data_IF_473542580877
#
_entry.id   IF_473542580877
#
_cell.length_a   1.000
_cell.length_b   1.000
_cell.length_c   1.000
_cell.angle_alpha   90.00
_cell.angle_beta   90.00
_cell.angle_gamma   90.00
#
_symmetry.space_group_name_H-M   'P 1'
#
loop_
_entity.id
_entity.type
_entity.pdbx_description
1 polymer ?
#
# COMPACT_ATOMS: atom_id res chain seq x y z
N UNK A 1 -19.84 34.30 -23.39
CA UNK A 1 -19.56 32.87 -23.71
C UNK A 1 -18.29 32.58 -22.88
N UNK A 2 -18.57 31.80 -21.90
CA UNK A 2 -17.32 31.75 -21.05
C UNK A 2 -17.18 29.87 -21.51
N UNK A 3 -15.80 29.92 -22.41
CA UNK A 3 -15.36 28.73 -22.46
C UNK A 3 -14.65 27.93 -21.03
N UNK A 4 -15.87 27.11 -20.61
CA UNK A 4 -15.03 26.06 -19.53
C UNK A 4 -14.40 25.22 -20.03
N UNK A 5 -12.80 25.28 -20.64
CA UNK A 5 -12.35 24.57 -21.06
C UNK A 5 -11.96 23.47 -19.51
N UNK A 6 -12.16 22.48 -19.27
CA UNK A 6 -12.36 21.53 -18.52
C UNK A 6 -11.09 20.81 -18.99
N UNK A 7 -9.98 20.82 -18.67
CA UNK A 7 -8.56 20.18 -19.46
C UNK A 7 -9.20 18.85 -18.24
N UNK A 8 -9.67 17.58 -18.98
CA UNK A 8 -9.66 16.35 -18.05
C UNK A 8 -7.83 15.62 -18.05
N UNK A 9 -7.31 16.19 -16.81
CA UNK A 9 -5.80 15.51 -17.03
C UNK A 9 -6.13 14.01 -16.96
N UNK A 10 -5.36 13.22 -17.26
CA UNK A 10 -5.55 11.80 -17.53
C UNK A 10 -4.22 11.30 -15.78
N UNK A 11 -5.33 10.57 -14.64
CA UNK A 11 -4.27 10.30 -13.54
C UNK A 11 -4.26 8.67 -13.39
N UNK A 12 -2.52 8.13 -13.31
CA UNK A 12 -2.63 6.96 -13.05
C UNK A 12 -1.81 6.72 -11.84
N UNK A 13 -2.54 6.10 -10.63
CA UNK A 13 -1.64 5.56 -9.41
C UNK A 13 -0.93 4.49 -9.53
N UNK A 14 -0.45 4.36 -8.69
CA UNK A 14 0.23 3.48 -8.60
C UNK A 14 0.71 3.14 -6.66
N UNK A 15 -0.32 1.62 -6.58
CA UNK A 15 -0.06 1.68 -4.68
C UNK A 15 0.70 0.84 -4.45
N UNK A 16 1.71 0.96 -3.56
CA UNK A 16 2.55 0.51 -2.90
C UNK A 16 3.34 -0.62 -3.74
N UNK A 17 4.89 0.15 -3.99
CA UNK A 17 5.71 -0.54 -4.65
C UNK A 17 6.51 -1.36 -3.85
N UNK A 18 6.38 -2.01 -2.44
CA UNK A 18 7.04 -2.74 -1.67
C UNK A 18 7.63 -4.18 -1.91
N UNK A 19 8.87 -3.92 -1.11
CA UNK A 19 9.90 -5.48 -0.50
C UNK A 19 9.06 -5.97 0.39
N UNK A 20 8.25 -6.84 0.05
CA UNK A 20 7.90 -7.53 0.99
C UNK A 20 8.05 -8.39 1.93
N UNK A 21 10.37 -8.53 1.69
CA UNK A 21 10.67 -9.21 2.84
C UNK A 21 11.29 -8.27 4.20
N UNK A 22 10.52 -7.34 4.13
CA UNK A 22 11.38 -6.30 5.48
C UNK A 22 10.34 -6.21 6.79
N UNK A 23 9.18 -7.13 6.79
CA UNK A 23 7.83 -7.45 7.69
C UNK A 23 8.91 -8.50 8.96
N UNK A 24 9.31 -9.69 8.47
CA UNK A 24 9.54 -10.89 8.85
C UNK A 24 11.01 -10.73 9.44
N UNK A 25 11.96 -9.14 8.97
CA UNK A 25 12.95 -9.15 9.69
C UNK A 25 12.72 -8.12 10.41
N UNK A 26 12.07 -7.39 10.37
CA UNK A 26 11.46 -6.06 11.96
C UNK A 26 11.01 -7.50 12.84
N UNK A 27 10.13 -8.18 12.78
CA UNK A 27 9.37 -9.13 14.18
C UNK A 27 10.67 -10.07 14.60
N UNK A 28 12.23 -10.50 14.05
CA UNK A 28 12.88 -10.89 14.21
C UNK A 28 13.99 -9.95 15.49
N UNK A 29 14.23 -8.65 14.72
CA UNK A 29 14.85 -7.66 14.87
C UNK A 29 13.95 -7.14 16.65
N UNK A 30 13.18 -7.11 16.86
CA UNK A 30 12.17 -6.29 17.52
C UNK A 30 12.09 -7.49 18.76
N UNK A 31 11.53 -8.82 18.32
CA UNK A 31 11.78 -10.22 19.70
C UNK A 31 13.61 -10.53 20.13
N UNK A 32 14.23 -10.01 19.32
CA UNK A 32 15.95 -9.85 19.66
C UNK A 32 16.38 -9.43 20.50
N UNK A 33 15.99 -7.66 20.46
CA UNK A 33 16.19 -7.12 21.56
C UNK A 33 16.34 -7.32 22.84
N UNK A 34 17.46 -6.74 24.07
CA UNK A 34 17.80 -7.05 24.88
C UNK A 34 16.00 -6.42 25.57
N UNK A 35 15.90 -7.04 26.80
CA UNK A 35 14.40 -6.82 27.33
C UNK A 35 14.98 -6.39 28.35
N UNK A 36 16.15 -6.15 29.03
CA UNK A 36 16.48 -6.41 30.13
C UNK A 36 15.67 -4.69 31.17
N UNK A 37 16.14 -3.83 29.99
CA UNK A 37 15.29 -2.83 30.40
C UNK A 37 13.97 -2.47 29.99
N UNK A 38 13.32 -3.40 29.48
CA UNK A 38 11.88 -3.14 28.96
C UNK A 38 11.17 -2.95 30.16
N UNK A 39 9.79 -2.72 30.22
CA UNK A 39 8.69 -2.33 31.11
C UNK A 39 8.13 -3.73 31.23
N UNK A 40 7.25 -3.92 31.92
CA UNK A 40 6.58 -4.95 32.43
C UNK A 40 5.21 -4.89 31.01
N UNK A 41 4.84 -3.91 30.53
CA UNK A 41 4.13 -4.00 29.61
C UNK A 41 4.69 -4.32 28.08
N UNK A 42 6.14 -4.10 27.85
CA UNK A 42 6.75 -4.17 26.73
C UNK A 42 7.02 -5.74 26.54
N UNK A 43 7.78 -5.98 27.83
CA UNK A 43 8.05 -7.80 28.05
C UNK A 43 6.54 -8.42 27.91
N UNK A 44 5.28 -8.31 28.19
CA UNK A 44 4.04 -8.88 28.04
C UNK A 44 3.54 -8.99 27.08
N UNK A 45 3.68 -7.66 25.75
CA UNK A 45 3.57 -7.56 24.30
C UNK A 45 4.50 -8.75 23.69
N UNK A 46 5.80 -8.86 23.85
CA UNK A 46 6.90 -9.28 23.23
C UNK A 46 6.83 -10.92 23.53
N UNK A 47 5.90 -11.24 24.86
CA UNK A 47 6.16 -12.47 25.26
C UNK A 47 4.60 -13.04 24.21
N UNK A 48 3.39 -12.39 24.18
CA UNK A 48 2.87 -12.55 23.36
C UNK A 48 2.70 -12.84 22.14
N UNK A 49 3.22 -11.67 21.34
CA UNK A 49 3.47 -11.83 19.72
C UNK A 49 4.60 -12.70 19.91
N UNK A 50 5.80 -13.93 20.77
CA UNK A 50 6.46 -14.49 20.47
C UNK A 50 5.34 -15.59 20.40
N UNK A 51 4.24 -15.64 21.31
CA UNK A 51 3.52 -17.00 21.86
C UNK A 51 2.91 -17.50 20.60
N UNK A 52 2.53 -16.37 20.32
CA UNK A 52 0.99 -16.19 18.50
C UNK A 52 1.90 -16.84 17.46
N UNK A 53 3.17 -17.59 17.65
CA UNK A 53 4.45 -17.53 16.38
C UNK A 53 4.07 -19.12 16.60
N UNK A 54 3.78 -19.99 17.25
CA UNK A 54 3.36 -21.42 17.56
C UNK A 54 2.25 -21.76 16.14
N UNK A 55 1.67 -20.90 16.06
CA UNK A 55 1.21 -21.30 14.67
C UNK A 55 1.54 -20.54 13.31
N UNK A 56 2.44 -21.38 12.81
CA UNK A 56 3.50 -20.95 11.82
C UNK A 56 2.57 -20.24 10.47
N UNK A 57 1.84 -19.85 10.89
CA UNK A 57 0.67 -19.08 8.95
C UNK A 57 0.13 -17.98 10.00
N UNK A 58 0.54 -17.30 11.03
CA UNK A 58 -0.50 -16.16 11.78
C UNK A 58 0.34 -14.72 11.03
N UNK A 59 1.55 -14.40 11.22
CA UNK A 59 2.63 -13.36 10.85
C UNK A 59 3.25 -12.96 9.86
N UNK A 60 2.50 -13.38 8.94
CA UNK A 60 3.10 -12.91 7.38
C UNK A 60 3.58 -11.56 6.80
N UNK A 61 2.36 -10.23 7.50
CA UNK A 61 2.03 -8.78 6.69
C UNK A 61 2.36 -8.19 8.00
N UNK A 62 2.48 -7.05 7.87
CA UNK A 62 2.48 -6.06 8.66
C UNK A 62 1.13 -5.95 9.35
N UNK A 63 0.24 -5.81 8.73
CA UNK A 63 -1.46 -6.39 8.45
C UNK A 63 -1.72 -7.13 10.17
N UNK A 64 -0.62 -7.99 10.04
CA UNK A 64 -0.99 -9.44 11.05
C UNK A 64 -0.70 -8.76 12.04
N UNK A 65 0.36 -7.84 12.43
CA UNK A 65 0.79 -7.29 13.40
C UNK A 65 0.24 -6.34 14.35
N UNK A 66 -0.05 -5.39 12.97
CA UNK A 66 -1.25 -4.26 13.63
C UNK A 66 -2.75 -4.99 14.15
N UNK A 67 -3.14 -6.13 12.92
CA UNK A 67 -4.65 -6.53 14.87
C UNK A 67 -4.16 -7.35 15.40
N UNK A 68 -2.59 -8.37 15.11
CA UNK A 68 -2.04 -8.49 17.04
C UNK A 68 -2.24 -7.46 17.51
N UNK A 69 -1.77 -6.19 17.64
CA UNK A 69 -1.76 -5.11 18.15
C UNK A 69 -3.04 -4.72 18.66
N UNK A 70 -4.08 -4.52 18.03
CA UNK A 70 -5.52 -4.58 18.33
C UNK A 70 -6.20 -5.34 19.21
N UNK A 71 -5.83 -6.79 18.69
CA UNK A 71 -5.89 -8.18 20.07
C UNK A 71 -5.56 -7.93 21.04
N UNK A 72 -4.40 -7.54 21.33
CA UNK A 72 -3.66 -6.98 22.26
C UNK A 72 -4.30 -6.46 23.63
N UNK A 73 -5.23 -5.49 22.87
CA UNK A 73 -5.31 -4.59 24.16
C UNK A 73 -6.13 -4.62 25.13
N UNK A 74 -7.00 -5.78 25.03
CA UNK A 74 -7.56 -6.77 26.31
C UNK A 74 -6.57 -6.64 27.54
N UNK A 75 -5.14 -6.70 27.39
CA UNK A 75 -4.41 -7.32 28.04
C UNK A 75 -3.77 -6.00 29.37
N UNK A 76 -4.34 -4.57 28.62
CA UNK A 76 -4.09 -3.45 28.70
C UNK A 76 -5.12 -2.72 30.04
N UNK A 77 -4.86 -2.50 31.03
CA UNK A 77 -5.82 -1.92 32.09
C UNK A 77 -6.32 -0.56 32.12
N UNK A 78 -5.23 -0.04 31.71
CA UNK A 78 -5.33 1.50 31.06
C UNK A 78 -4.87 2.23 30.06
N UNK A 79 -5.17 3.77 29.57
CA UNK A 79 -4.15 4.11 28.91
C UNK A 79 -2.77 4.06 28.30
N UNK A 80 -2.33 4.29 30.03
CA UNK A 80 -0.73 4.36 30.40
C UNK A 80 0.38 3.40 30.05
N UNK A 81 -0.49 2.23 30.66
CA UNK A 81 0.29 1.00 29.97
C UNK A 81 -0.36 0.60 28.19
N UNK A 82 -1.02 0.80 27.91
CA UNK A 82 -1.48 0.95 26.01
C UNK A 82 0.00 1.61 25.43
N UNK A 83 -0.12 2.85 26.02
CA UNK A 83 0.69 4.17 25.24
C UNK A 83 2.41 4.02 25.71
N UNK A 84 2.50 3.05 26.36
CA UNK A 84 3.80 2.61 26.79
C UNK A 84 4.37 1.73 25.96
N UNK A 85 3.84 0.27 25.46
CA UNK A 85 3.92 -0.54 24.81
C UNK A 85 4.06 -0.21 23.53
N UNK A 86 2.87 0.81 22.99
CA UNK A 86 2.56 1.21 21.67
C UNK A 86 4.25 2.13 21.05
N UNK A 87 4.23 3.22 22.12
CA UNK A 87 5.24 3.82 21.81
C UNK A 87 7.02 3.26 21.56
N UNK A 88 6.97 2.09 22.80
CA UNK A 88 7.95 1.36 22.02
C UNK A 88 8.20 0.60 20.88
N UNK A 89 7.10 -0.02 20.77
CA UNK A 89 7.39 -0.65 19.07
C UNK A 89 7.22 -0.07 18.16
N UNK A 90 6.69 1.70 18.54
CA UNK A 90 7.09 2.64 17.12
C UNK A 90 8.75 3.43 16.98
N UNK A 91 9.03 3.38 18.66
CA UNK A 91 10.43 3.54 18.48
C UNK A 91 11.35 2.51 17.97
N UNK A 92 11.38 1.66 18.07
CA UNK A 92 12.16 0.12 17.43
C UNK A 92 11.70 -0.22 16.38
N UNK A 93 10.58 0.10 15.50
CA UNK A 93 10.08 0.10 14.16
C UNK A 93 10.81 1.34 13.54
N UNK A 94 11.26 2.77 13.87
CA UNK A 94 11.80 3.42 13.45
C UNK A 94 13.21 3.42 13.57
N UNK A 95 13.84 2.73 14.11
CA UNK A 95 14.93 2.30 14.11
C UNK A 95 15.56 1.37 13.51
N UNK A 96 14.56 0.43 13.27
CA UNK A 96 15.03 -0.61 12.15
C UNK A 96 14.75 0.17 11.00
N UNK A 97 13.45 0.88 10.49
CA UNK A 97 13.69 1.50 9.55
C UNK A 97 14.62 2.29 8.85
N UNK A 98 15.64 2.98 10.15
CA UNK A 98 16.71 3.46 10.10
C UNK A 98 17.98 3.02 9.15
N UNK A 99 17.76 1.67 9.64
CA UNK A 99 19.28 1.04 9.29
C UNK A 99 18.77 0.50 8.14
N UNK A 100 17.58 -0.48 7.92
CA UNK A 100 17.27 -0.64 6.41
C UNK A 100 17.35 0.42 5.30
N UNK A 101 17.10 2.13 5.29
CA UNK A 101 16.80 2.93 4.66
C UNK A 101 18.31 3.65 4.52
N UNK A 102 19.27 3.26 5.42
CA UNK A 102 20.85 3.41 5.39
C UNK A 102 21.55 2.33 4.42
N UNK A 103 20.49 1.28 4.23
CA UNK A 103 21.55 0.22 2.52
C UNK A 103 21.74 1.21 1.65
N UNK A 104 22.86 0.94 1.03
CA UNK A 104 23.12 1.31 -0.69
C UNK A 104 22.21 0.40 -1.41
N UNK A 105 21.63 1.07 -2.16
CA UNK A 105 21.04 0.21 -3.29
C UNK A 105 22.42 -0.95 -4.05
N UNK A 106 21.80 -1.92 -4.96
CA UNK A 106 22.57 -2.76 -5.86
C UNK A 106 23.45 -2.46 -6.47
N UNK A 107 24.46 -1.86 -7.25
CA UNK A 107 24.97 -1.05 -8.36
C UNK A 107 24.30 -1.55 -10.10
N UNK A 108 23.61 -2.71 -9.83
CA UNK A 108 22.36 -3.36 -10.76
C UNK A 108 21.69 -2.59 -10.98
N UNK A 109 20.88 -1.85 -9.89
CA UNK A 109 19.73 -1.21 -10.06
C UNK A 109 19.38 -0.59 -11.34
N UNK A 110 18.47 -0.80 -12.14
CA UNK A 110 18.16 -0.49 -13.76
C UNK A 110 16.66 0.46 -13.23
N UNK A 111 16.95 1.82 -12.89
CA UNK A 111 16.03 3.04 -12.67
C UNK A 111 15.30 3.24 -13.59
N UNK A 112 16.17 2.95 -15.29
CA UNK A 112 15.45 3.22 -16.45
C UNK A 112 14.06 1.86 -16.47
N UNK A 113 14.27 0.91 -16.18
CA UNK A 113 13.27 -0.08 -16.71
C UNK A 113 12.24 0.19 -15.54
N UNK A 114 12.37 1.13 -14.09
CA UNK A 114 11.23 1.31 -13.07
C UNK A 114 10.99 2.56 -14.10
N UNK A 115 11.10 3.73 -14.77
CA UNK A 115 10.46 4.54 -15.46
C UNK A 115 9.55 4.18 -16.62
N UNK A 116 10.12 3.37 -17.33
CA UNK A 116 9.71 2.57 -18.04
C UNK A 116 8.72 1.81 -17.30
N UNK A 117 8.61 1.00 -16.81
CA UNK A 117 7.46 0.00 -16.59
C UNK A 117 6.48 0.89 -15.58
N UNK A 118 6.81 2.59 -14.94
CA UNK A 118 5.63 3.35 -14.56
C UNK A 118 5.20 4.06 -15.67
N UNK A 119 5.73 4.28 -16.90
CA UNK A 119 4.82 4.79 -18.22
C UNK A 119 4.08 3.73 -19.00
N UNK A 120 4.59 2.70 -18.94
CA UNK A 120 3.65 1.61 -19.63
C UNK A 120 3.02 0.22 -18.53
N UNK A 121 2.27 0.16 -17.47
CA UNK A 121 1.94 -0.87 -16.73
C UNK A 121 1.28 -1.66 -17.70
N UNK A 122 0.85 -1.77 -18.92
CA UNK A 122 -0.25 -2.65 -19.65
C UNK A 122 0.90 -3.74 -20.32
N UNK A 123 2.08 -3.32 -20.50
CA UNK A 123 2.89 -4.00 -21.72
C UNK A 123 2.99 -5.64 -21.05
N UNK A 124 2.91 -5.66 -19.37
CA UNK A 124 2.64 -7.00 -18.73
C UNK A 124 1.01 -7.72 -18.57
N UNK A 125 0.27 -6.76 -19.14
CA UNK A 125 -0.99 -8.28 -19.49
C UNK A 125 -1.04 -8.88 -20.67
N UNK A 126 -1.70 -9.79 -20.79
CA UNK A 126 -1.86 -10.94 -21.91
C UNK A 126 -2.66 -9.59 -23.44
N UNK A 127 -1.61 -9.75 -24.58
CA UNK A 127 -2.06 -9.18 -25.65
C UNK A 127 -3.40 -8.44 -25.82
N UNK A 128 -4.55 -9.78 -25.81
CA UNK A 128 -6.47 -9.01 -25.57
C UNK A 128 -6.60 -7.62 -24.49
N UNK A 129 -6.11 -7.69 -23.59
CA UNK A 129 -5.92 -6.97 -21.77
C UNK A 129 -4.90 -5.89 -22.05
N UNK A 130 -3.69 -6.20 -22.90
CA UNK A 130 -3.06 -4.73 -23.13
C UNK A 130 -3.96 -4.05 -24.19
N UNK A 131 -4.47 -4.69 -25.05
CA UNK A 131 -5.17 -3.75 -26.45
C UNK A 131 -6.01 -2.73 -25.84
N UNK A 132 -7.17 -3.49 -24.84
CA UNK A 132 -8.05 -2.98 -24.06
C UNK A 132 -8.13 -2.04 -23.13
N UNK A 133 -6.90 -2.20 -22.52
CA UNK A 133 -6.26 -0.92 -21.74
C UNK A 133 -5.60 0.32 -22.84
N UNK A 134 -5.11 -0.02 -23.59
CA UNK A 134 -4.53 0.91 -24.92
C UNK A 134 -5.56 2.13 -25.08
N UNK A 135 -6.68 1.13 -25.87
CA UNK A 135 -8.10 1.38 -26.33
C UNK A 135 -8.99 2.56 -25.39
N UNK A 136 -8.83 2.08 -23.94
CA UNK A 136 -9.10 2.52 -23.06
C UNK A 136 -8.72 4.15 -22.65
N UNK A 137 -7.25 3.83 -22.38
CA UNK A 137 -6.13 4.82 -22.35
C UNK A 137 -6.59 6.28 -23.62
N UNK A 138 -6.41 5.93 -24.66
CA UNK A 138 -6.63 6.16 -26.08
C UNK A 138 -7.29 7.07 -26.27
N UNK A 139 -8.74 7.59 -25.36
CA UNK A 139 -10.02 7.97 -25.00
C UNK A 139 -9.34 9.61 -24.65
N UNK A 140 -7.91 9.39 -23.80
CA UNK A 140 -7.64 10.89 -23.23
C UNK A 140 -6.39 10.83 -24.16
N UNK A 141 -6.09 10.56 -25.42
CA UNK A 141 -4.66 10.72 -26.16
C UNK A 141 -4.49 11.84 -26.11
N UNK A 142 -5.10 13.16 -26.06
CA UNK A 142 -4.87 14.73 -25.90
C UNK A 142 -4.37 15.21 -24.79
N UNK A 143 -4.63 14.28 -23.52
CA UNK A 143 -4.65 14.92 -22.17
C UNK A 143 -2.89 14.68 -21.56
N UNK A 144 -2.47 15.70 -21.09
CA UNK A 144 -1.35 15.76 -20.16
C UNK A 144 -1.74 14.22 -19.21
N UNK A 145 -0.66 13.26 -18.86
CA UNK A 145 -0.63 12.63 -17.95
C UNK A 145 0.05 12.59 -16.51
N UNK A 146 -0.34 12.44 -15.69
CA UNK A 146 -0.22 12.71 -14.86
C UNK A 146 0.08 11.04 -13.40
N UNK A 147 1.16 10.85 -13.02
CA UNK A 147 1.51 9.47 -12.72
C UNK A 147 1.79 9.82 -10.82
N UNK A 148 0.79 9.39 -9.96
CA UNK A 148 1.42 9.05 -8.56
C UNK A 148 1.83 7.84 -8.44
N UNK A 149 2.35 7.94 -7.24
CA UNK A 149 2.41 6.96 -6.54
C UNK A 149 2.06 7.34 -4.84
N UNK A 150 1.56 5.82 -4.51
CA UNK A 150 0.82 5.77 -3.06
C UNK A 150 1.83 5.22 -2.52
N UNK A 151 3.13 5.22 -1.64
CA UNK A 151 3.85 3.96 -0.92
C UNK A 151 3.09 3.69 0.06
N UNK A 152 2.78 2.14 0.71
CA UNK A 152 2.84 1.82 2.19
C UNK A 152 3.76 1.53 2.74
N UNK A 153 4.90 2.08 2.23
CA UNK A 153 6.55 1.58 2.75
C UNK A 153 6.42 2.66 3.26
N UNK A 154 7.65 2.54 4.55
CA UNK A 154 8.42 3.88 5.10
C UNK A 154 9.26 4.36 4.82
N UNK A 155 10.41 3.42 3.97
CA UNK A 155 11.47 4.14 3.43
C UNK A 155 11.84 4.70 2.16
N UNK A 156 12.48 5.28 1.89
CA UNK A 156 12.54 6.56 0.75
C UNK A 156 13.28 5.78 -0.36
N UNK A 157 13.30 4.47 -0.82
CA UNK A 157 13.91 3.43 -1.54
C UNK A 157 13.83 3.57 -3.40
N UNK A 158 12.48 4.45 -3.23
CA UNK A 158 11.69 4.80 -4.65
C UNK A 158 12.17 5.68 -5.25
N UNK A 159 12.94 7.10 -4.12
CA UNK A 159 13.36 8.04 -4.38
C UNK A 159 15.14 8.25 -4.88
N UNK A 160 15.71 7.38 -3.89
CA UNK A 160 16.55 7.19 -4.13
C UNK A 160 16.81 6.39 -5.83
N UNK A 161 15.72 5.54 -6.09
CA UNK A 161 16.40 4.60 -7.43
C UNK A 161 16.00 5.94 -8.57
N UNK A 162 15.14 6.36 -8.70
CA UNK A 162 14.66 7.57 -9.49
C UNK A 162 15.23 8.67 -9.17
N UNK A 163 16.52 8.89 -8.24
CA UNK A 163 16.88 10.17 -8.15
C UNK A 163 16.29 12.11 -7.84
N UNK A 164 15.14 11.16 -7.02
CA UNK A 164 13.54 12.41 -6.88
C UNK A 164 14.46 12.81 -5.42
N UNK A 165 13.78 14.07 -5.31
CA UNK A 165 13.93 14.79 -4.16
C UNK A 165 12.43 14.85 -3.79
N UNK A 166 12.47 14.68 -2.14
CA UNK A 166 10.94 15.11 -2.06
C UNK A 166 10.61 16.56 -2.03
N UNK A 167 8.94 16.15 -2.71
CA UNK A 167 8.72 17.45 -3.42
C UNK A 167 8.94 17.58 -4.94
N UNK A 168 9.96 16.73 -5.47
CA UNK A 168 10.08 17.20 -6.60
C UNK A 168 9.11 16.43 -7.91
N UNK A 169 8.67 16.85 -8.89
CA UNK A 169 8.13 16.46 -10.03
C UNK A 169 9.31 15.56 -11.14
N UNK A 170 8.89 14.55 -11.69
CA UNK A 170 10.04 14.17 -13.01
C UNK A 170 9.03 13.97 -13.91
N UNK A 171 9.36 14.20 -14.89
CA UNK A 171 9.08 13.73 -16.27
C UNK A 171 9.58 12.53 -16.94
N UNK A 172 8.91 11.56 -16.37
CA UNK A 172 8.79 10.04 -17.05
C UNK A 172 9.50 9.87 -18.41
N UNK A 173 8.54 10.16 -19.62
CA UNK A 173 8.93 9.92 -20.54
C UNK A 173 7.52 10.78 -20.95
N UNK A 174 7.46 10.90 -22.74
CA UNK A 174 6.38 10.89 -23.84
C UNK A 174 5.42 9.48 -23.22
N UNK A 175 4.29 9.77 -23.04
CA UNK A 175 3.09 8.91 -23.44
C UNK A 175 3.33 8.44 -24.59
N UNK A 176 2.71 7.75 -24.91
CA UNK A 176 2.69 6.45 -26.30
C UNK A 176 1.97 7.03 -26.86
N UNK A 177 0.90 8.38 -26.88
CA UNK A 177 -0.05 8.96 -27.42
C UNK A 177 0.69 10.62 -28.01
N UNK A 178 2.39 10.75 -27.76
CA UNK A 178 3.07 11.96 -27.36
C UNK A 178 2.99 12.78 -26.24
N UNK A 179 2.17 12.60 -25.18
CA UNK A 179 1.82 13.64 -24.60
C UNK A 179 2.53 13.80 -23.69
N UNK A 180 3.00 14.54 -22.55
CA UNK A 180 4.06 14.85 -21.30
C UNK A 180 3.69 13.43 -20.33
N UNK A 181 4.34 12.97 -19.58
CA UNK A 181 3.66 12.14 -18.43
C UNK A 181 4.88 12.59 -17.15
N UNK A 182 4.09 13.17 -16.55
CA UNK A 182 4.61 13.63 -15.35
C UNK A 182 4.64 12.85 -13.83
N UNK A 183 5.40 11.89 -13.03
CA UNK A 183 5.29 11.87 -11.74
C UNK A 183 5.53 12.99 -10.82
N UNK A 184 4.48 13.07 -9.76
CA UNK A 184 4.38 13.60 -8.69
C UNK A 184 4.99 13.14 -7.72
N UNK A 185 4.78 13.85 -6.82
CA UNK A 185 5.93 13.69 -5.61
C UNK A 185 5.13 12.13 -4.80
N UNK A 186 6.26 11.03 -4.46
CA UNK A 186 6.03 10.19 -3.42
C UNK A 186 4.60 9.98 -2.33
N UNK A 187 3.63 9.60 -2.34
CA UNK A 187 3.26 10.19 -1.25
C UNK A 187 3.08 8.77 -0.38
N UNK A 188 4.19 8.71 0.73
CA UNK A 188 4.25 7.88 1.64
C UNK A 188 2.40 7.86 2.97
N UNK A 189 1.89 6.63 2.58
CA UNK A 189 0.33 7.02 3.42
C UNK A 189 0.82 6.07 4.99
N UNK A 190 1.59 5.53 4.80
CA UNK A 190 1.99 5.15 6.72
C UNK A 190 3.34 6.25 7.09
N UNK A 191 3.66 7.00 6.60
CA UNK A 191 4.69 7.79 7.14
C UNK A 191 6.05 7.39 6.39
N UNK A 192 7.03 8.11 6.90
CA UNK A 192 8.36 7.89 6.50
C UNK A 192 9.53 7.59 7.41
N UNK A 193 10.64 7.20 6.97
CA UNK A 193 11.65 6.13 8.37
C UNK A 193 11.65 7.25 9.54
N UNK A 194 11.72 8.37 9.51
CA UNK A 194 11.56 9.54 10.58
C UNK A 194 10.42 9.53 11.51
N UNK A 195 9.40 9.12 10.90
CA UNK A 195 7.58 9.61 11.58
C UNK A 195 7.02 8.40 10.48
N UNK A 196 7.04 6.78 10.78
CA UNK A 196 6.54 5.64 10.47
C UNK A 196 4.98 5.99 11.13
N UNK A 197 4.08 5.65 10.82
CA UNK A 197 2.58 5.31 11.31
C UNK A 197 2.46 3.84 11.24
N UNK A 198 2.71 3.36 12.74
CA UNK A 198 2.12 1.90 12.87
C UNK A 198 0.61 2.17 13.62
N UNK A 199 -0.51 1.52 13.33
CA UNK A 199 -1.92 1.31 13.91
C UNK A 199 -2.71 0.53 13.28
N UNK A 200 -4.14 0.80 14.15
CA UNK A 200 -5.03 0.20 13.63
C UNK A 200 -5.48 1.18 12.62
N UNK A 201 -6.87 0.66 11.63
CA UNK A 201 -7.41 1.68 10.59
C UNK A 201 -8.62 2.34 11.03
N UNK A 202 -8.85 1.54 11.70
CA UNK A 202 -10.85 1.98 13.09
C UNK A 202 -10.45 1.46 14.44
N UNK A 203 -11.44 2.31 15.67
CA UNK A 203 -11.72 1.78 16.36
C UNK A 203 -12.09 0.67 17.01
N UNK A 204 -13.10 -0.03 15.65
CA UNK A 204 -13.60 -1.74 16.08
C UNK A 204 -12.47 -2.66 15.77
N UNK A 205 -11.04 -2.30 15.47
CA UNK A 205 -10.36 -3.35 15.53
C UNK A 205 -9.55 -3.02 17.14
N UNK A 206 -9.67 -2.14 17.72
CA UNK A 206 -9.35 -1.82 19.38
C UNK A 206 -10.28 -2.84 20.63
N UNK A 207 -9.66 -4.34 20.78
CA UNK A 207 -10.77 -5.25 21.52
C UNK A 207 -10.96 -5.22 22.90
N UNK A 208 -10.37 -4.24 23.53
CA UNK A 208 -10.94 -3.65 24.69
C UNK A 208 -11.63 -2.47 24.65
N UNK A 209 -12.89 -2.83 25.50
CA UNK A 209 -13.95 -1.72 24.98
C UNK A 209 -13.82 -0.35 25.23
N UNK A 210 -13.58 -0.60 26.50
CA UNK A 210 -12.55 0.27 28.08
C UNK A 210 -11.77 1.66 27.12
N UNK A 211 -10.71 1.29 26.63
CA UNK A 211 -9.98 1.40 25.79
C UNK A 211 -10.20 1.92 23.99
N UNK A 212 -11.22 1.43 23.81
CA UNK A 212 -11.86 1.55 22.26
C UNK A 212 -12.29 3.02 22.08
N UNK A 213 -13.58 3.34 23.10
CA UNK A 213 -14.26 4.50 23.60
C UNK A 213 -13.11 5.86 23.93
N UNK A 214 -12.00 5.58 24.39
CA UNK A 214 -11.39 6.85 24.71
C UNK A 214 -10.34 7.52 23.40
N UNK A 215 -11.07 8.56 23.78
CA UNK A 215 -10.24 9.56 22.24
C UNK A 215 -8.74 9.64 22.08
N UNK A 216 -7.81 10.16 23.40
CA UNK A 216 -6.40 9.59 23.71
C UNK A 216 -5.81 8.29 23.03
N UNK A 217 -6.83 7.40 23.35
CA UNK A 217 -5.93 6.15 22.85
C UNK A 217 -6.22 6.05 21.18
N UNK A 218 -7.41 6.18 20.74
CA UNK A 218 -7.53 6.03 19.36
C UNK A 218 -7.04 7.64 18.40
N UNK A 219 -6.82 8.95 19.54
CA UNK A 219 -5.69 9.44 18.71
C UNK A 219 -4.14 8.61 18.59
N UNK A 220 -4.22 7.89 19.72
CA UNK A 220 -2.79 7.05 19.60
C UNK A 220 -1.99 6.08 18.61
N UNK A 221 -3.49 5.15 18.71
CA UNK A 221 -2.62 4.21 17.35
C UNK A 221 -4.37 4.18 16.19
N UNK A 222 -4.67 4.99 16.05
CA UNK A 222 -5.52 4.89 14.71
C UNK A 222 -5.17 6.23 13.60
N UNK A 223 -4.42 5.27 12.89
CA UNK A 223 -3.57 5.98 11.37
C UNK A 223 -4.26 6.90 10.84
N UNK A 224 -5.69 6.92 11.09
CA UNK A 224 -6.31 8.32 9.90
C UNK A 224 -6.36 9.44 11.27
N UNK A 225 -6.54 8.68 12.51
CA UNK A 225 -6.41 10.17 13.51
C UNK A 225 -5.19 10.67 13.49
N UNK A 226 -3.93 9.78 13.23
CA UNK A 226 -2.48 10.27 13.72
C UNK A 226 -2.40 11.33 12.54
N UNK A 227 -2.58 10.55 11.18
CA UNK A 227 -2.68 12.09 10.30
C UNK A 227 -3.17 12.94 10.30
N UNK A 228 -4.16 13.01 10.53
CA UNK A 228 -5.08 14.24 11.19
C UNK A 228 -4.07 15.15 11.97
N UNK A 229 -3.86 14.67 12.82
CA UNK A 229 -2.73 15.60 14.56
C UNK A 229 -2.17 15.83 13.59
N UNK A 230 -0.98 15.32 12.94
CA UNK A 230 0.39 15.81 12.23
C UNK A 230 0.09 16.57 11.17
N UNK A 231 -1.18 16.85 10.72
CA UNK A 231 -1.84 17.78 9.59
C UNK A 231 -0.98 17.26 8.60
N UNK A 232 -0.65 16.14 7.62
CA UNK A 232 -0.07 15.54 6.65
C UNK A 232 -1.13 16.04 5.48
N UNK A 233 -2.12 15.71 5.66
CA UNK A 233 -3.37 15.21 4.66
C UNK A 233 -3.23 14.43 4.29
N UNK A 234 -2.25 13.47 4.50
CA UNK A 234 -1.76 12.20 3.25
C UNK A 234 -3.21 11.76 2.82
N UNK A 235 -3.59 11.29 3.46
CA UNK A 235 -5.49 10.77 3.52
C UNK A 235 -6.28 11.48 2.23
N UNK A 236 -6.40 13.21 2.76
CA UNK A 236 -7.20 13.63 1.87
C UNK A 236 -6.30 13.71 0.81
N UNK A 237 -5.32 13.63 0.22
CA UNK A 237 -4.38 13.92 -1.05
C UNK A 237 -4.79 12.38 -1.68
N UNK A 238 -4.62 11.12 -1.08
CA UNK A 238 -4.72 10.02 -1.50
C UNK A 238 -6.17 9.55 -1.96
N UNK A 239 -7.35 10.37 -1.27
CA UNK A 239 -8.57 10.22 -1.24
C UNK A 239 -8.89 10.61 -2.69
N UNK A 240 -8.39 11.87 -2.49
CA UNK A 240 -8.57 12.54 -4.09
C UNK A 240 -8.10 12.17 -5.11
N UNK A 241 -7.07 11.74 -5.12
CA UNK A 241 -6.20 11.04 -6.03
C UNK A 241 -6.69 9.36 -6.35
N UNK A 242 -7.40 8.96 -5.73
CA UNK A 242 -7.92 7.54 -5.99
C UNK A 242 -9.33 7.68 -6.77
N UNK A 243 -9.97 8.95 -6.27
CA UNK A 243 -11.52 9.49 -6.95
C UNK A 243 -11.42 10.44 -7.88
N UNK A 244 -10.15 10.24 -8.77
CA UNK A 244 -9.82 11.01 -9.79
C UNK A 244 -9.27 9.97 -10.96
N UNK A 245 -8.67 8.62 -10.36
CA UNK A 245 -7.84 8.10 -11.60
C UNK A 245 -8.31 7.32 -12.06
N UNK A 246 -7.94 7.25 -13.50
CA UNK A 246 -8.35 6.48 -14.39
C UNK A 246 -7.90 5.18 -14.46
N UNK A 247 -7.00 5.30 -14.16
CA UNK A 247 -5.52 3.52 -13.99
C UNK A 247 -5.16 3.52 -13.01
N UNK A 248 -5.65 2.64 -11.86
CA UNK A 248 -4.83 1.99 -10.62
C UNK A 248 -3.93 0.96 -11.06
N UNK A 249 -2.82 0.76 -10.59
CA UNK A 249 -1.65 -0.19 -10.86
C UNK A 249 -1.46 -0.51 -9.28
N UNK A 250 -1.64 -1.90 -8.88
CA UNK A 250 -1.25 -2.42 -7.76
C UNK A 250 -0.28 -3.23 -7.46
N UNK A 251 0.86 -2.99 -6.62
CA UNK A 251 1.98 -4.08 -7.45
C UNK A 251 2.27 -3.95 -5.52
N UNK A 252 3.02 -5.06 -5.34
CA UNK A 252 3.65 -5.48 -4.01
C UNK A 252 2.92 -5.77 -2.87
N UNK A 253 1.48 -6.15 -2.98
CA UNK A 253 0.30 -5.68 -1.78
C UNK A 253 -0.10 -6.72 -1.45
N UNK A 254 -0.27 -7.43 -0.02
CA UNK A 254 -1.32 -8.16 -0.07
C UNK A 254 -2.67 -8.05 0.54
N UNK A 255 -3.15 -7.05 0.19
CA UNK A 255 -4.80 -6.50 0.36
C UNK A 255 -4.98 -6.28 1.81
N UNK A 256 -4.10 -6.05 2.59
CA UNK A 256 -4.24 -6.25 3.85
C UNK A 256 -5.65 -5.77 4.83
N UNK A 257 -6.77 -5.98 5.71
CA UNK A 257 -7.70 -5.71 5.88
C UNK A 257 -7.62 -4.23 7.20
N UNK A 258 -6.06 -3.79 7.17
CA UNK A 258 -5.67 -2.62 8.09
C UNK A 258 -5.77 -1.87 6.98
N UNK A 259 -6.22 -1.85 5.13
CA UNK A 259 -5.69 -0.68 4.58
C UNK A 259 -7.03 -0.54 4.08
N UNK A 260 -8.41 -1.00 4.47
CA UNK A 260 -9.76 -1.99 3.87
C UNK A 260 -10.46 -0.27 3.45
N UNK A 261 -9.69 1.14 4.14
CA UNK A 261 -10.48 2.22 3.51
C UNK A 261 -10.31 2.42 1.98
N UNK A 262 -9.08 2.32 2.06
CA UNK A 262 -8.14 2.70 0.29
C UNK A 262 -8.82 1.53 -0.43
N UNK A 263 -9.42 0.35 0.04
CA UNK A 263 -9.67 -0.74 -1.09
C UNK A 263 -11.56 -0.48 -1.14
N UNK A 264 -12.44 0.53 0.18
CA UNK A 264 -13.41 0.82 -0.54
C UNK A 264 -13.42 2.37 -1.56
N UNK A 265 -12.31 3.18 -1.28
CA UNK A 265 -12.46 4.18 -2.42
C UNK A 265 -12.16 3.29 -3.71
N UNK A 266 -11.62 2.62 -4.02
CA UNK A 266 -10.74 1.67 -5.18
C UNK A 266 -12.21 1.16 -5.84
N UNK A 267 -13.11 0.64 -4.90
CA UNK A 267 -14.45 0.15 -5.21
C UNK A 267 -15.04 0.94 -5.72
N UNK A 268 -15.60 2.06 -4.81
CA UNK A 268 -16.07 3.14 -5.47
C UNK A 268 -15.81 3.54 -6.69
N UNK A 269 -14.82 3.71 -7.09
CA UNK A 269 -14.27 4.52 -7.80
C UNK A 269 -14.25 3.83 -9.28
N UNK A 270 -14.51 2.18 -9.09
CA UNK A 270 -14.84 1.28 -10.30
C UNK A 270 -16.06 1.27 -10.68
N UNK A 271 -16.68 1.67 -9.96
CA UNK A 271 -18.39 1.83 -10.54
C UNK A 271 -18.71 2.92 -11.56
N UNK A 272 -17.17 3.74 -11.62
CA UNK A 272 -16.96 5.16 -12.88
C UNK A 272 -15.99 4.57 -13.90
N UNK A 273 -15.88 5.66 -14.74
CA UNK A 273 -14.92 4.66 -15.71
C UNK A 273 -13.05 5.13 -15.45
N UNK A 274 -12.87 3.87 -14.63
CA UNK A 274 -11.77 3.35 -13.99
C UNK A 274 -11.26 1.97 -14.32
N UNK A 275 -9.73 2.07 -14.35
CA UNK A 275 -9.60 0.48 -14.68
C UNK A 275 -8.46 0.35 -13.64
N UNK A 276 -7.99 -0.85 -13.31
CA UNK A 276 -7.63 -1.68 -12.65
C UNK A 276 -6.20 -2.24 -12.67
N UNK A 277 -4.99 -2.45 -12.66
CA UNK A 277 -4.35 -3.42 -12.98
C UNK A 277 -3.78 -4.13 -11.42
N UNK A 278 -3.65 -5.00 -11.64
CA UNK A 278 -2.82 -5.81 -10.30
C UNK A 278 -2.28 -6.82 -10.55
N UNK A 279 -1.03 -6.20 -10.09
CA UNK A 279 0.29 -7.43 -10.59
C UNK A 279 0.36 -8.17 -8.96
N UNK A 280 -0.18 -9.12 -9.26
CA UNK A 280 0.01 -10.54 -8.32
C UNK A 280 1.19 -11.17 -8.56
N UNK A 281 2.13 -11.36 -7.78
CA UNK A 281 2.91 -13.03 -7.48
C UNK A 281 2.22 -14.18 -6.79
N UNK A 282 2.31 -15.60 -7.32
CA UNK A 282 2.14 -16.67 -6.89
C UNK A 282 3.95 -17.64 -7.34
N UNK A 283 3.83 -18.12 -6.15
CA UNK A 283 5.34 -18.91 -5.97
C UNK A 283 4.76 -20.16 -6.33
N UNK A 284 3.74 -20.67 -6.68
CA UNK A 284 3.63 -22.34 -7.64
C UNK A 284 3.80 -21.98 -8.79
N UNK A 285 4.65 -22.76 -9.38
CA UNK A 285 4.75 -23.55 -10.65
C UNK A 285 3.60 -23.30 -11.26
N UNK A 286 3.27 -23.16 -12.50
CA UNK A 286 1.76 -23.01 -13.35
C UNK A 286 1.90 -23.88 -14.69
N UNK A 287 1.30 -24.80 -14.40
CA UNK A 287 1.69 -25.58 -15.49
C UNK A 287 0.20 -25.55 -16.53
N UNK A 288 -0.88 -25.22 -16.51
CA UNK A 288 -2.38 -25.52 -17.32
C UNK A 288 -2.66 -24.18 -17.14
N UNK A 289 -3.02 -23.58 -18.35
CA UNK A 289 -3.86 -22.48 -18.56
C UNK A 289 -5.11 -22.17 -18.09
N UNK A 290 -5.97 -23.29 -17.50
CA UNK A 290 -7.01 -23.08 -16.69
C UNK A 290 -6.33 -22.95 -15.74
N UNK A 291 -5.66 -23.67 -14.96
CA UNK A 291 -4.96 -23.21 -13.20
C UNK A 291 -4.60 -21.55 -13.43
N UNK A 292 -4.02 -21.02 -14.43
CA UNK A 292 -3.50 -19.86 -14.87
C UNK A 292 -5.24 -18.60 -14.56
N UNK A 293 -6.01 -19.40 -14.92
CA UNK A 293 -7.61 -18.26 -15.39
C UNK A 293 -7.70 -18.27 -13.94
N UNK A 294 -8.07 -19.62 -13.17
CA UNK A 294 -8.45 -19.81 -11.41
C UNK A 294 -7.71 -19.10 -10.83
N UNK A 295 -6.30 -18.91 -10.96
CA UNK A 295 -5.37 -17.99 -9.98
C UNK A 295 -5.85 -16.73 -9.97
N UNK A 296 -6.34 -15.85 -11.35
CA UNK A 296 -6.48 -14.66 -11.93
C UNK A 296 -7.83 -14.53 -11.32
N UNK A 297 -8.75 -15.23 -10.94
CA UNK A 297 -10.08 -15.33 -10.75
C UNK A 297 -9.99 -15.02 -9.18
N UNK A 298 -9.52 -15.80 -8.53
CA UNK A 298 -9.24 -15.71 -7.10
C UNK A 298 -8.59 -14.78 -6.85
N UNK A 299 -7.11 -13.86 -7.47
CA UNK A 299 -7.07 -12.29 -6.77
C UNK A 299 -7.79 -11.43 -6.97
N UNK A 300 -8.72 -11.28 -8.01
CA UNK A 300 -10.11 -10.68 -8.83
C UNK A 300 -10.62 -10.76 -7.52
N UNK A 301 -11.19 -11.59 -7.07
CA UNK A 301 -12.25 -12.05 -5.93
C UNK A 301 -11.93 -11.40 -4.85
N UNK A 302 -10.24 -11.66 -4.40
CA UNK A 302 -9.79 -11.16 -2.93
C UNK A 302 -9.75 -9.48 -2.98
N UNK A 303 -9.26 -8.87 -4.20
CA UNK A 303 -9.79 -7.86 -4.41
C UNK A 303 -10.82 -7.27 -4.46
N UNK A 304 -11.99 -7.64 -4.68
CA UNK A 304 -13.42 -7.27 -4.98
C UNK A 304 -13.76 -7.70 -3.42
N UNK A 305 -13.39 -8.60 -2.36
CA UNK A 305 -13.82 -8.99 -1.46
C UNK A 305 -13.55 -7.90 -0.36
N UNK A 306 -12.44 -7.28 -0.33
CA UNK A 306 -11.84 -6.05 0.49
C UNK A 306 -12.65 -4.76 0.14
N UNK A 307 -13.52 -4.67 -0.90
CA UNK A 307 -14.39 -3.28 -1.13
C UNK A 307 -15.59 -3.82 -0.90
N UNK A 308 -16.47 -2.41 -0.43
CA UNK A 308 -17.51 -2.69 0.06
C UNK A 308 -18.81 -2.57 -0.99
N UNK A 309 -18.33 -3.26 -2.21
CA UNK A 309 -19.44 -3.19 -2.99
C UNK A 309 -20.80 -4.08 -2.57
N UNK A 310 -21.30 -4.24 -3.65
CA UNK A 310 -22.66 -5.13 -3.35
C UNK A 310 -22.11 -6.15 -4.46
N UNK A 311 -22.92 -7.78 -4.22
CA UNK A 311 -22.66 -8.75 -5.03
C UNK A 311 -22.81 -8.28 -6.86
N UNK A 312 -23.79 -7.00 -7.59
CA UNK A 312 -23.82 -6.78 -8.58
C UNK A 312 -22.99 -6.15 -8.70
N UNK A 313 -22.85 -5.24 -8.46
CA UNK A 313 -21.46 -3.95 -8.44
C UNK A 313 -20.39 -4.52 -8.74
N UNK A 314 -19.87 -5.96 -7.75
CA UNK A 314 -18.90 -6.32 -7.95
C UNK A 314 -18.76 -7.42 -9.12
N UNK A 315 -19.93 -7.31 -9.72
CA UNK A 315 -19.55 -8.83 -11.21
C UNK A 315 -19.34 -7.15 -12.37
N UNK A 316 -20.14 -6.09 -11.85
CA UNK A 316 -19.68 -5.58 -13.45
C UNK A 316 -17.86 -4.96 -12.74
N UNK A 317 -17.76 -4.00 -11.41
CA UNK A 317 -16.63 -4.29 -11.30
C UNK A 317 -15.40 -5.24 -11.98
N UNK A 318 -15.88 -6.52 -12.18
CA UNK A 318 -15.03 -7.80 -12.18
C UNK A 318 -14.40 -7.47 -13.70
N UNK A 319 -14.68 -6.52 -14.61
CA UNK A 319 -14.65 -6.92 -15.73
C UNK A 319 -14.23 -5.36 -16.10
N UNK A 320 -13.73 -4.59 -15.06
CA UNK A 320 -12.14 -3.18 -14.90
C UNK A 320 -11.18 -3.86 -14.52
N UNK A 321 -10.87 -4.60 -13.98
CA UNK A 321 -9.86 -5.69 -13.40
C UNK A 321 -9.37 -6.17 -13.97
N UNK A 322 -7.56 -6.05 -14.32
CA UNK A 322 -6.59 -6.95 -15.13
C UNK A 322 -5.69 -7.33 -14.01
N UNK A 323 -5.30 -8.95 -13.94
CA UNK A 323 -4.44 -9.77 -13.23
C UNK A 323 -3.58 -9.62 -13.62
N UNK A 324 -2.06 -8.89 -13.57
CA UNK A 324 -0.73 -9.57 -14.09
C UNK A 324 -0.08 -10.39 -13.26
N UNK A 325 0.39 -12.05 -13.63
CA UNK A 325 0.82 -12.71 -12.82
C UNK A 325 1.83 -13.10 -13.66
N UNK A 326 2.61 -12.89 -12.38
CA UNK A 326 4.25 -13.29 -11.91
C UNK A 326 4.76 -12.91 -13.28
N UNK A 327 5.12 -11.35 -13.21
CA UNK A 327 5.72 -10.37 -14.28
C UNK A 327 6.79 -9.73 -13.78
N UNK A 328 7.75 -9.39 -14.60
CA UNK A 328 8.97 -9.12 -14.43
C UNK A 328 8.56 -7.24 -14.06
N UNK A 329 7.68 -7.04 -13.62
CA UNK A 329 7.11 -5.02 -13.50
C UNK A 329 8.31 -5.48 -11.97
N UNK A 330 8.81 -4.25 -12.11
CA UNK A 330 9.83 -3.58 -11.24
C UNK A 330 10.93 -4.70 -10.75
N UNK A 331 10.96 -5.55 -11.87
CA UNK A 331 12.63 -6.52 -11.35
C UNK A 331 13.72 -5.85 -12.02
N UNK A 332 14.18 -5.29 -10.58
CA UNK A 332 14.99 -3.99 -11.33
C UNK A 332 16.54 -4.38 -11.34
N UNK A 333 16.67 -5.75 -11.30
CA UNK A 333 18.33 -6.48 -11.08
C UNK A 333 17.97 -7.65 -12.35
#
# INVERSE_FOLDING_TARGET
MQFNCKFKNESCIYINLGLATQYENFYRFYLGLDSSNDSIQVKKLKEHLKNDQDQESRYQYWSDLEIGMGNYTVNFSNVKELKEAYYDLNDRMQEYMKIIDKKDLPASINSQKLIRDLSYPDQYLRPLFKEEIYNFLKKWGTSVYETYIVSFNYTNVLEKILKIKENDNMQLSNSRFGNSNTLYPIIHIHGKVDAPLIGLNDKNQIKNELLRENEEVQECIIKPKLNEMLAHLVDVKVDNHIRTANLICIFGHSLGDTDKLWWNLMGERLKTDCRIIYFAYNPKELLRPSELNNIRRKYKNLLLSKTSLTESEKKDASNKIYIALNTDMFKLT
#
